data_IF_962510194035
#
_entry.id   IF_962510194035
#
_cell.length_a   1.000
_cell.length_b   1.000
_cell.length_c   1.000
_cell.angle_alpha   90.00
_cell.angle_beta   90.00
_cell.angle_gamma   90.00
#
_symmetry.space_group_name_H-M   'P 1'
#
loop_
_entity.id
_entity.type
_entity.pdbx_description
1 polymer ?
#
# COMPACT_ATOMS: atom_id res chain seq x y z
N UNK A 1 -22.97 -0.10 0.72
CA UNK A 1 -22.01 -1.17 1.77
C UNK A 1 -20.72 -0.43 1.28
N UNK A 2 -19.87 -0.46 2.41
CA UNK A 2 -18.47 -0.43 2.72
C UNK A 2 -18.15 -0.97 2.08
N UNK A 3 -16.95 -0.77 1.69
CA UNK A 3 -15.85 -1.63 0.99
C UNK A 3 -15.46 -2.70 1.85
N UNK A 4 -15.43 -3.71 2.27
CA UNK A 4 -14.00 -4.56 3.19
C UNK A 4 -12.69 -4.30 3.49
N UNK A 5 -12.37 -2.66 2.81
CA UNK A 5 -10.81 -2.73 2.79
C UNK A 5 -11.18 -0.82 3.68
N UNK A 6 -12.54 -0.44 3.69
CA UNK A 6 -12.29 1.03 4.21
C UNK A 6 -11.48 1.38 5.62
N UNK A 7 -11.86 -0.11 6.84
CA UNK A 7 -11.14 0.28 8.08
C UNK A 7 -9.89 0.24 7.79
N UNK A 8 -9.32 -0.40 6.88
CA UNK A 8 -7.54 -0.84 6.61
C UNK A 8 -7.00 0.69 6.23
N UNK A 9 -8.17 1.08 5.31
CA UNK A 9 -7.45 2.08 4.75
C UNK A 9 -7.19 3.59 5.58
N UNK A 10 -8.08 3.51 6.38
CA UNK A 10 -8.42 4.76 7.43
C UNK A 10 -7.02 4.57 8.56
N UNK A 11 -6.35 3.18 8.78
CA UNK A 11 -5.51 2.51 9.10
C UNK A 11 -4.13 3.44 8.48
N UNK A 12 -4.36 2.97 7.18
CA UNK A 12 -2.60 3.55 6.20
C UNK A 12 -3.04 5.07 6.30
N UNK A 13 -4.39 5.94 6.16
CA UNK A 13 -4.28 7.33 5.80
C UNK A 13 -3.78 8.06 7.64
N UNK A 14 -3.66 7.22 8.64
CA UNK A 14 -3.72 7.73 10.03
C UNK A 14 -2.54 7.55 10.78
N UNK A 15 -1.96 6.54 10.04
CA UNK A 15 -0.61 6.20 10.68
C UNK A 15 0.67 7.37 10.52
N UNK A 16 1.41 7.25 11.75
CA UNK A 16 2.74 8.32 11.60
C UNK A 16 3.78 7.57 10.31
N UNK A 17 4.54 8.69 10.08
CA UNK A 17 5.43 8.23 9.01
C UNK A 17 6.10 7.01 9.46
N UNK A 18 7.13 6.24 8.18
CA UNK A 18 7.92 5.39 8.36
C UNK A 18 6.83 3.83 9.57
N UNK A 19 5.89 4.38 9.34
CA UNK A 19 5.25 3.23 10.21
C UNK A 19 5.08 1.78 8.87
N UNK A 20 5.63 0.33 9.35
CA UNK A 20 5.35 -0.69 8.79
C UNK A 20 4.19 -1.24 9.10
N UNK A 21 3.18 -1.87 7.99
CA UNK A 21 1.81 -2.51 8.15
C UNK A 21 2.11 -3.77 7.58
N UNK A 22 1.40 -4.77 8.54
CA UNK A 22 1.75 -6.42 7.34
C UNK A 22 -0.21 -6.52 7.59
N UNK A 23 -0.61 -7.04 6.29
CA UNK A 23 -2.17 -8.06 5.83
C UNK A 23 -1.82 -8.55 4.66
N UNK A 24 -2.95 -9.05 4.44
CA UNK A 24 -3.50 -9.65 3.38
C UNK A 24 -3.16 -9.60 1.99
N UNK A 25 -3.15 -10.87 0.91
CA UNK A 25 -2.94 -10.19 -0.47
C UNK A 25 -4.23 -9.65 -1.07
N UNK A 26 -5.59 -10.13 -0.36
CA UNK A 26 -6.81 -9.86 -0.84
C UNK A 26 -6.95 -7.91 -0.02
N UNK A 27 -6.02 -7.58 0.95
CA UNK A 27 -6.54 -6.24 1.15
C UNK A 27 -5.44 -5.32 0.66
N UNK A 28 -4.10 -5.55 0.73
CA UNK A 28 -2.90 -4.85 0.11
C UNK A 28 -3.58 -4.39 -1.30
N UNK A 29 -3.90 -5.22 -2.32
CA UNK A 29 -4.31 -4.74 -3.58
C UNK A 29 -5.31 -3.45 -3.36
N UNK A 30 -6.42 -3.99 -2.63
CA UNK A 30 -7.34 -2.59 -2.49
C UNK A 30 -6.91 -1.95 -2.43
N UNK A 31 -5.97 -1.66 -0.91
CA UNK A 31 -5.90 -0.45 -0.40
C UNK A 31 -5.02 0.54 -1.92
N UNK A 32 -3.61 -0.33 -2.19
CA UNK A 32 -3.20 0.27 -3.36
C UNK A 32 -3.69 1.38 -4.88
N UNK A 33 -5.30 0.42 -4.91
CA UNK A 33 -5.76 0.75 -5.95
C UNK A 33 -7.06 1.71 -5.55
N UNK A 34 -7.38 1.88 -4.03
CA UNK A 34 -7.62 2.74 -3.67
C UNK A 34 -7.20 4.24 -3.38
N UNK A 35 -5.89 4.25 -3.10
CA UNK A 35 -4.67 5.20 -2.95
C UNK A 35 -4.19 6.02 -4.60
N UNK A 36 -4.34 4.71 -5.58
CA UNK A 36 -4.58 4.93 -6.98
C UNK A 36 -5.44 5.76 -7.26
N UNK A 37 -6.68 5.57 -7.18
CA UNK A 37 -7.65 6.77 -7.26
C UNK A 37 -8.01 7.71 -6.96
N UNK A 38 -7.55 8.26 -5.18
CA UNK A 38 -7.01 9.29 -4.54
C UNK A 38 -5.75 10.20 -5.69
N UNK A 39 -5.31 9.64 -6.63
CA UNK A 39 -4.05 10.25 -7.26
C UNK A 39 -2.61 9.82 -7.22
N UNK A 40 -2.76 8.63 -6.31
CA UNK A 40 -1.18 8.12 -5.83
C UNK A 40 -0.81 7.57 -7.15
N UNK A 41 0.46 7.68 -7.71
CA UNK A 41 1.06 6.89 -9.44
C UNK A 41 1.86 5.32 -8.28
N UNK A 42 1.71 4.77 -9.58
CA UNK A 42 2.79 3.08 -8.75
C UNK A 42 3.44 3.30 -9.85
N UNK A 43 5.01 3.32 -9.27
CA UNK A 43 6.28 3.20 -10.48
C UNK A 43 6.74 1.72 -10.33
N UNK A 44 6.49 1.17 -11.85
CA UNK A 44 6.79 -0.06 -12.37
C UNK A 44 5.92 -0.73 -12.42
N UNK A 45 5.99 -2.28 -12.16
CA UNK A 45 5.12 -3.87 -12.12
C UNK A 45 4.81 -3.86 -10.63
N UNK A 46 3.27 -4.04 -10.98
CA UNK A 46 2.86 -4.67 -9.24
C UNK A 46 3.54 -5.88 -9.06
N UNK A 47 3.88 -6.08 -7.60
CA UNK A 47 4.43 -7.33 -7.09
C UNK A 47 3.27 -7.75 -5.65
N UNK A 48 2.37 -8.47 -5.82
CA UNK A 48 1.55 -8.89 -4.53
C UNK A 48 1.57 -10.40 -4.30
N UNK A 49 3.00 -11.03 -4.52
CA UNK A 49 3.39 -12.17 -4.02
C UNK A 49 3.53 -12.00 -2.39
N UNK A 50 3.67 -13.39 -1.69
CA UNK A 50 3.27 -12.87 -0.28
C UNK A 50 4.99 -12.60 0.27
N UNK A 51 5.22 -11.56 1.18
CA UNK A 51 6.52 -11.03 1.30
C UNK A 51 6.61 -9.80 0.49
N UNK A 52 6.30 -9.36 -0.71
CA UNK A 52 6.18 -8.44 -1.18
C UNK A 52 6.33 -7.11 0.17
N UNK A 53 7.03 -5.98 -0.39
CA UNK A 53 6.99 -5.01 0.49
C UNK A 53 6.31 -3.24 -0.41
N UNK A 54 5.39 -3.03 -0.13
CA UNK A 54 5.07 -1.77 -0.71
C UNK A 54 5.46 -0.47 0.16
N UNK A 55 6.20 0.46 -0.45
CA UNK A 55 6.80 1.55 -0.34
C UNK A 55 5.83 2.82 -0.45
N UNK A 56 5.15 3.81 0.45
CA UNK A 56 4.44 4.49 -0.03
C UNK A 56 4.93 5.76 -0.01
N UNK A 57 4.75 6.54 -0.69
CA UNK A 57 5.65 7.76 -0.77
C UNK A 57 4.13 9.27 -0.43
N UNK A 58 4.23 9.76 0.70
CA UNK A 58 3.52 11.03 1.39
C UNK A 58 4.25 12.27 0.80
N UNK A 59 3.56 13.35 0.00
CA UNK A 59 3.71 14.86 0.45
C UNK A 59 2.82 15.59 1.68
N UNK A 60 2.74 15.82 2.12
CA UNK A 60 1.86 16.16 3.30
C UNK A 60 0.93 14.49 3.91
N UNK A 61 -0.21 15.11 3.61
CA UNK A 61 -1.04 14.24 3.99
C UNK A 61 -1.53 13.04 2.93
N UNK A 62 -1.00 13.75 1.80
CA UNK A 62 -1.59 13.33 0.95
C UNK A 62 -0.64 11.78 -0.30
N UNK A 63 -1.02 10.64 -0.11
CA UNK A 63 0.01 9.59 -1.23
C UNK A 63 0.39 9.83 -2.29
N UNK A 64 1.83 10.29 -2.97
CA UNK A 64 1.77 10.27 -4.28
C UNK A 64 2.29 9.27 -5.29
N UNK A 65 3.13 8.93 -4.44
CA UNK A 65 3.44 7.36 -5.48
C UNK A 65 3.92 6.15 -4.72
N UNK A 66 4.38 5.26 -5.50
CA UNK A 66 4.79 3.66 -4.56
C UNK A 66 5.05 3.07 -5.46
N UNK A 67 5.88 2.14 -4.84
CA UNK A 67 7.28 1.11 -5.55
C UNK A 67 6.98 -0.13 -4.32
N UNK A 68 7.55 -1.26 -5.14
CA UNK A 68 7.27 -2.37 -4.71
C UNK A 68 8.33 -2.94 -4.77
N UNK A 69 9.16 -3.73 -3.51
CA UNK A 69 10.24 -4.55 -3.10
C UNK A 69 9.40 -5.62 -3.58
N UNK A 70 10.32 -6.43 -4.41
CA UNK A 70 10.23 -8.13 -4.45
C UNK A 70 10.22 -8.73 -3.13
N UNK A 71 9.64 -10.13 -3.01
CA UNK A 71 10.19 -10.87 -1.74
C UNK A 71 11.34 -11.26 -1.98
N UNK A 72 11.71 -11.41 -0.30
CA UNK A 72 13.42 -11.76 -0.45
C UNK A 72 13.66 -13.07 -0.83
N UNK A 73 14.74 -13.02 -1.46
CA UNK A 73 15.21 -14.49 -1.82
C UNK A 73 15.94 -15.23 -0.54
N UNK A 74 15.65 -16.65 -0.33
CA UNK A 74 16.26 -17.26 0.54
C UNK A 74 17.66 -17.36 0.00
N UNK A 75 18.73 -16.82 0.92
CA UNK A 75 20.26 -17.21 0.61
C UNK A 75 20.75 -18.99 0.81
#
# INVERSE_FOLDING_TARGET
EELPYEIALDYVLGVADRTVLCSHGDVIPAILDALVRRGMTIDGMRDTRKASVWVLHKDGDAFTSAEVWPPPSLA
#
